data_IF_833218013732
#
_entry.id   IF_833218013732
#
_cell.length_a   1.000
_cell.length_b   1.000
_cell.length_c   1.000
_cell.angle_alpha   90.00
_cell.angle_beta   90.00
_cell.angle_gamma   90.00
#
_symmetry.space_group_name_H-M   'P 1'
#
loop_
_entity.id
_entity.type
_entity.pdbx_description
1 polymer ?
#
# COMPACT_ATOMS: atom_id res chain seq x y z
N UNK A 1 24.56 -19.09 -18.45
CA UNK A 1 23.42 -19.12 -17.66
C UNK A 1 23.33 -17.56 -17.07
N UNK A 2 24.67 -16.82 -17.25
CA UNK A 2 24.60 -15.12 -16.84
C UNK A 2 23.70 -14.61 -17.25
N UNK A 3 23.88 -14.47 -18.43
CA UNK A 3 23.41 -14.06 -19.84
C UNK A 3 21.83 -14.06 -19.58
N UNK A 4 20.77 -15.70 -19.31
CA UNK A 4 19.64 -14.97 -19.19
C UNK A 4 19.04 -14.97 -18.03
N UNK A 5 19.58 -14.83 -17.02
CA UNK A 5 19.45 -14.01 -15.97
C UNK A 5 19.28 -12.75 -15.73
N UNK A 6 20.42 -11.52 -16.59
CA UNK A 6 20.62 -10.36 -16.72
C UNK A 6 19.58 -9.96 -17.78
N UNK A 7 19.16 -10.94 -18.80
CA UNK A 7 18.04 -10.68 -19.71
C UNK A 7 16.72 -10.79 -18.72
N UNK A 8 16.17 -11.62 -17.90
CA UNK A 8 14.86 -11.89 -17.02
C UNK A 8 15.25 -10.80 -16.10
N UNK A 9 15.70 -10.28 -15.50
CA UNK A 9 15.74 -9.07 -14.50
C UNK A 9 15.50 -7.85 -15.44
N UNK A 10 16.19 -7.77 -16.75
CA UNK A 10 16.00 -6.65 -17.47
C UNK A 10 14.50 -6.43 -17.65
N UNK A 11 13.99 -7.31 -18.26
CA UNK A 11 12.36 -7.34 -18.67
C UNK A 11 11.69 -7.53 -17.51
N UNK A 12 11.87 -7.84 -16.51
CA UNK A 12 11.12 -7.79 -15.08
C UNK A 12 11.36 -6.05 -14.78
N UNK A 13 12.28 -5.65 -14.55
CA UNK A 13 12.69 -4.46 -14.43
C UNK A 13 11.84 -3.00 -15.65
N UNK A 14 11.57 -3.61 -16.50
CA UNK A 14 11.22 -2.97 -18.03
C UNK A 14 9.27 -2.92 -17.42
N UNK A 15 9.01 -4.30 -17.04
CA UNK A 15 7.36 -4.48 -17.19
C UNK A 15 6.84 -3.49 -15.88
N UNK A 16 7.59 -3.59 -14.57
CA UNK A 16 7.05 -3.18 -13.52
C UNK A 16 7.22 -1.77 -13.88
N UNK A 17 8.34 -0.94 -14.42
CA UNK A 17 8.30 0.29 -14.86
C UNK A 17 7.13 1.08 -15.75
N UNK A 18 6.58 -0.14 -16.72
CA UNK A 18 5.99 0.20 -17.31
C UNK A 18 4.58 0.26 -16.54
N UNK A 19 3.98 -1.02 -15.96
CA UNK A 19 2.79 -0.89 -14.79
C UNK A 19 3.15 0.00 -13.63
N UNK A 20 3.97 0.22 -13.70
CA UNK A 20 4.06 1.33 -12.50
C UNK A 20 3.44 2.77 -13.10
N UNK A 21 3.85 3.25 -14.68
CA UNK A 21 3.62 4.42 -15.17
C UNK A 21 1.76 3.89 -15.71
N UNK A 22 1.61 3.11 -16.18
CA UNK A 22 0.00 2.74 -16.23
C UNK A 22 -0.32 2.68 -15.05
N UNK A 23 -0.13 2.87 -13.62
CA UNK A 23 -1.26 2.75 -12.77
C UNK A 23 -0.97 4.13 -12.19
N UNK A 24 0.05 4.71 -12.45
CA UNK A 24 -0.05 6.13 -11.83
C UNK A 24 -0.03 7.58 -12.98
N UNK A 25 -0.81 6.86 -14.46
CA UNK A 25 -2.13 7.87 -15.09
C UNK A 25 -3.39 7.32 -15.25
N UNK A 26 -3.47 5.80 -14.35
CA UNK A 26 -5.04 5.53 -14.56
C UNK A 26 -5.36 6.30 -12.96
N UNK A 27 -4.76 6.48 -11.83
CA UNK A 27 -5.28 7.06 -10.64
C UNK A 27 -5.62 8.39 -10.98
N UNK A 28 -5.05 9.36 -11.85
CA UNK A 28 -5.77 10.82 -12.02
C UNK A 28 -6.67 10.69 -13.16
N UNK A 29 -6.91 9.98 -13.90
CA UNK A 29 -7.85 9.94 -15.13
C UNK A 29 -9.22 8.89 -14.56
N UNK A 30 -9.12 8.27 -13.37
CA UNK A 30 -10.13 7.38 -12.88
C UNK A 30 -10.85 8.68 -11.69
N UNK A 31 -9.94 9.58 -10.69
CA UNK A 31 -10.30 10.68 -10.51
C UNK A 31 -11.08 11.61 -11.05
N UNK A 32 -10.78 11.92 -12.27
CA UNK A 32 -11.73 12.62 -13.10
C UNK A 32 -12.89 11.99 -13.59
N UNK A 33 -13.01 11.22 -14.19
CA UNK A 33 -13.90 10.49 -14.44
C UNK A 33 -14.74 10.06 -12.92
N UNK A 34 -14.58 10.12 -11.79
CA UNK A 34 -15.41 10.26 -10.75
C UNK A 34 -15.54 11.66 -10.63
N UNK A 35 -15.33 12.50 -10.66
CA UNK A 35 -15.79 14.22 -10.78
C UNK A 35 -16.73 14.22 -11.73
N UNK A 36 -16.43 13.77 -13.52
CA UNK A 36 -17.30 13.69 -14.07
C UNK A 36 -18.99 13.32 -14.09
N UNK A 37 -18.67 11.92 -13.53
CA UNK A 37 -19.93 11.20 -13.09
C UNK A 37 -20.57 11.55 -11.75
N UNK A 38 -20.15 12.24 -10.82
CA UNK A 38 -20.84 13.00 -10.13
C UNK A 38 -21.32 14.66 -10.69
N UNK A 39 -20.83 14.90 -11.27
CA UNK A 39 -21.49 16.46 -11.70
C UNK A 39 -22.52 15.74 -12.63
N UNK A 40 -22.91 14.64 -13.13
CA UNK A 40 -23.96 14.07 -14.49
C UNK A 40 -24.76 13.97 -13.22
N UNK A 41 -24.94 12.68 -12.22
CA UNK A 41 -25.51 12.62 -11.23
C UNK A 41 -25.90 13.76 -10.27
N UNK A 42 -25.53 14.94 -10.29
CA UNK A 42 -25.74 16.25 -9.40
C UNK A 42 -26.96 16.41 -10.56
N UNK A 43 -26.67 16.18 -11.74
CA UNK A 43 -27.16 17.53 -13.00
C UNK A 43 -28.41 16.77 -13.16
N UNK A 44 -28.65 15.51 -13.28
CA UNK A 44 -30.00 14.04 -13.17
C UNK A 44 -30.79 14.38 -12.28
N UNK A 45 -30.33 14.61 -10.51
CA UNK A 45 -30.81 14.78 -9.44
C UNK A 45 -31.43 16.03 -9.47
N UNK A 46 -31.25 17.29 -10.25
CA UNK A 46 -31.64 18.44 -10.18
C UNK A 46 -33.11 18.63 -11.47
N UNK A 47 -32.95 17.92 -12.46
CA UNK A 47 -34.26 17.65 -13.34
C UNK A 47 -34.63 16.54 -12.89
N UNK A 48 -34.23 15.61 -12.03
CA UNK A 48 -35.35 15.08 -11.60
C UNK A 48 -36.20 15.63 -10.30
N UNK A 49 -35.77 16.67 -9.41
CA UNK A 49 -36.61 17.61 -9.05
C UNK A 49 -37.34 18.29 -9.52
N UNK A 50 -36.73 18.94 -10.98
CA UNK A 50 -37.49 19.99 -11.36
C UNK A 50 -39.34 19.28 -12.35
N UNK A 51 -38.72 18.20 -12.77
CA UNK A 51 -39.66 17.46 -13.44
C UNK A 51 -40.82 17.09 -12.24
N UNK A 52 -40.38 16.73 -10.89
CA UNK A 52 -41.65 16.57 -10.15
C UNK A 52 -41.99 17.80 -9.62
N UNK A 53 -41.48 18.80 -9.38
CA UNK A 53 -41.85 19.83 -9.02
C UNK A 53 -42.92 20.51 -10.25
N UNK A 54 -42.84 20.18 -11.55
CA UNK A 54 -44.09 20.04 -12.72
C UNK A 54 -44.65 19.53 -12.39
N UNK A 55 -44.83 18.40 -12.13
CA UNK A 55 -46.16 17.68 -11.62
C UNK A 55 -46.59 17.68 -10.45
N UNK A 56 -46.14 18.36 -9.66
CA UNK A 56 -46.40 18.60 -8.21
C UNK A 56 -47.22 20.19 -8.30
N UNK A 57 -46.86 20.98 -9.51
CA UNK A 57 -48.03 22.18 -9.78
C UNK A 57 -49.05 21.89 -10.30
N UNK A 58 -50.51 22.31 -9.91
CA UNK A 58 -51.84 22.03 -10.32
C UNK A 58 -51.89 23.53 -10.99
N UNK A 59 -52.77 23.02 -12.56
CA UNK A 59 -53.40 24.16 -13.26
C UNK A 59 -53.69 25.20 -12.71
N UNK A 60 -53.16 26.40 -12.52
CA UNK A 60 -54.47 27.70 -12.15
C UNK A 60 -55.05 28.29 -13.28
N UNK A 61 -56.02 27.54 -13.64
CA UNK A 61 -57.21 28.95 -14.18
C UNK A 61 -58.12 29.40 -13.02
N UNK A 62 -57.91 30.58 -13.41
CA UNK A 62 -58.54 31.68 -12.57
C UNK A 62 -59.94 32.02 -13.48
N UNK A 63 -61.13 31.69 -12.62
CA UNK A 63 -62.51 31.95 -13.38
C UNK A 63 -62.96 33.40 -13.58
N UNK A 64 -63.45 33.58 -14.57
CA UNK A 64 -64.08 34.89 -14.89
C UNK A 64 -65.52 34.73 -15.36
N UNK A 65 -66.50 34.55 -14.68
CA UNK A 65 -67.86 34.63 -15.06
C UNK A 65 -68.73 36.12 -15.40
N UNK A 66 -69.76 36.07 -15.93
CA UNK A 66 -70.85 36.97 -15.43
C UNK A 66 -72.29 35.95 -15.74
N UNK A 67 -73.13 35.99 -15.39
CA UNK A 67 -74.46 35.73 -14.91
C UNK A 67 -75.45 35.61 -16.85
N UNK A 68 -76.37 34.84 -16.20
CA UNK A 68 -77.66 34.81 -17.19
C UNK A 68 -78.66 33.53 -16.69
N UNK A 69 -79.91 33.89 -16.95
CA UNK A 69 -81.00 32.64 -15.96
C UNK A 69 -81.41 31.49 -17.19
N UNK A 70 -82.17 30.45 -16.34
CA UNK A 70 -81.89 29.15 -17.30
C UNK A 70 -83.11 28.77 -18.43
N UNK A 71 -82.65 28.57 -19.13
CA UNK A 71 -83.79 27.61 -20.07
C UNK A 71 -83.48 26.60 -20.59
N UNK A 72 -84.57 25.72 -20.04
CA UNK A 72 -84.46 24.48 -21.22
C UNK A 72 -83.81 23.50 -21.36
N UNK A 73 -83.57 22.11 -21.15
CA UNK A 73 -83.39 21.22 -21.73
C UNK A 73 -84.10 20.91 -23.60
N UNK A 74 -82.91 20.24 -24.63
CA UNK A 74 -83.42 19.05 -24.85
C UNK A 74 -82.60 17.85 -24.85
N UNK A 75 -82.79 17.08 -24.26
CA UNK A 75 -81.95 15.52 -24.55
C UNK A 75 -81.71 15.38 -26.08
N UNK A 76 -81.25 15.29 -27.13
CA UNK A 76 -81.14 14.72 -28.20
C UNK A 76 -79.80 13.29 -28.01
N UNK A 77 -80.74 12.80 -27.90
CA UNK A 77 -80.60 11.09 -28.19
C UNK A 77 -79.70 11.38 -30.00
N UNK A 78 -78.43 11.10 -30.00
CA UNK A 78 -77.11 11.00 -30.99
C UNK A 78 -76.35 10.14 -30.05
N UNK A 79 -76.38 8.86 -30.66
CA UNK A 79 -75.11 7.96 -30.37
C UNK A 79 -73.79 8.18 -30.24
N UNK A 80 -73.23 7.69 -29.14
CA UNK A 80 -72.10 8.39 -29.23
C UNK A 80 -70.90 7.77 -29.69
N UNK A 81 -70.53 8.11 -31.73
CA UNK A 81 -69.71 7.35 -32.07
C UNK A 81 -68.16 8.31 -31.53
N UNK A 82 -67.70 6.89 -31.08
CA UNK A 82 -67.17 6.59 -30.84
C UNK A 82 -65.72 7.03 -32.00
N UNK A 83 -65.47 8.48 -32.29
CA UNK A 83 -64.55 8.92 -32.96
C UNK A 83 -62.98 9.21 -31.61
N UNK A 84 -62.71 8.15 -31.37
CA UNK A 84 -61.20 7.92 -30.65
C UNK A 84 -60.78 9.20 -30.75
N UNK A 85 -60.46 10.45 -30.17
CA UNK A 85 -59.46 11.64 -30.72
C UNK A 85 -58.34 11.20 -30.72
N UNK A 86 -57.52 11.45 -32.37
CA UNK A 86 -56.51 10.74 -32.68
C UNK A 86 -55.29 11.54 -31.80
N UNK A 87 -55.20 12.12 -31.21
CA UNK A 87 -53.88 12.69 -30.59
C UNK A 87 -54.18 11.92 -29.60
N UNK A 88 -55.18 11.39 -28.74
CA UNK A 88 -55.39 10.21 -27.51
C UNK A 88 -54.39 9.03 -27.98
N UNK A 89 -54.92 8.41 -29.16
CA UNK A 89 -53.66 7.64 -30.02
C UNK A 89 -52.69 7.70 -30.46
N UNK A 90 -52.19 9.17 -30.76
CA UNK A 90 -50.72 9.21 -31.31
C UNK A 90 -49.75 9.27 -29.93
N UNK A 91 -50.62 9.77 -28.66
CA UNK A 91 -50.02 9.90 -27.27
C UNK A 91 -50.00 8.57 -26.82
N UNK A 92 -50.85 7.49 -27.04
CA UNK A 92 -50.58 6.16 -26.61
C UNK A 92 -49.43 6.06 -27.34
N UNK A 93 -49.18 5.87 -28.75
CA UNK A 93 -48.38 5.24 -29.56
C UNK A 93 -46.82 6.12 -29.03
N UNK A 94 -46.66 7.52 -28.77
CA UNK A 94 -45.57 7.77 -28.54
C UNK A 94 -45.08 7.15 -26.66
N UNK A 95 -45.75 7.37 -25.99
CA UNK A 95 -45.49 6.19 -24.88
C UNK A 95 -45.00 5.28 -24.94
N UNK A 96 -46.16 4.09 -25.67
CA UNK A 96 -45.35 3.09 -26.14
C UNK A 96 -44.37 2.76 -26.44
N UNK A 97 -43.68 3.79 -27.50
CA UNK A 97 -42.33 3.80 -28.31
C UNK A 97 -41.35 3.84 -27.45
N UNK A 98 -41.77 5.17 -26.62
CA UNK A 98 -40.84 5.21 -24.94
C UNK A 98 -40.81 4.11 -23.80
N UNK A 99 -41.80 3.51 -23.75
CA UNK A 99 -41.83 2.19 -22.71
C UNK A 99 -40.61 1.24 -23.75
N UNK A 100 -41.11 0.64 -24.87
CA UNK A 100 -39.92 -0.05 -25.82
C UNK A 100 -38.81 0.35 -25.80
N UNK A 101 -38.12 1.65 -26.16
CA UNK A 101 -36.84 2.18 -25.91
C UNK A 101 -36.17 1.88 -24.07
N UNK A 102 -37.16 2.77 -23.12
CA UNK A 102 -36.18 1.74 -21.68
C UNK A 102 -36.48 0.70 -21.45
N UNK A 103 -37.37 -0.11 -21.83
CA UNK A 103 -37.07 -1.85 -21.86
C UNK A 103 -35.87 -2.30 -22.19
N UNK A 104 -35.44 -1.50 -23.55
CA UNK A 104 -34.05 -2.01 -24.14
C UNK A 104 -32.46 -1.51 -23.42
N UNK A 105 -33.30 -0.45 -23.08
CA UNK A 105 -32.29 0.47 -22.61
C UNK A 105 -32.36 -0.54 -20.98
N UNK A 106 -33.18 -0.65 -20.19
CA UNK A 106 -33.21 -1.99 -19.29
C UNK A 106 -32.33 -2.93 -19.51
N UNK A 107 -32.58 -3.52 -20.43
CA UNK A 107 -32.33 -5.26 -20.94
C UNK A 107 -30.72 -4.97 -21.13
N UNK A 108 -30.07 -3.67 -21.66
CA UNK A 108 -28.54 -3.53 -22.12
C UNK A 108 -28.10 -2.76 -20.53
N UNK A 109 -28.70 -2.33 -19.25
CA UNK A 109 -28.00 -2.18 -18.52
C UNK A 109 -28.11 -3.38 -17.64
N UNK A 110 -29.30 -3.88 -17.65
CA UNK A 110 -29.12 -5.32 -16.78
C UNK A 110 -28.20 -6.61 -17.14
N UNK A 111 -27.86 -6.41 -18.86
CA UNK A 111 -26.31 -7.35 -19.10
C UNK A 111 -25.01 -6.64 -19.00
N UNK A 112 -24.98 -5.10 -18.96
CA UNK A 112 -24.21 -4.41 -18.35
C UNK A 112 -23.74 -4.72 -16.57
N UNK A 113 -24.79 -4.96 -16.02
CA UNK A 113 -24.37 -5.11 -14.63
C UNK A 113 -24.10 -6.50 -14.46
N UNK A 114 -24.62 -7.69 -15.40
CA UNK A 114 -24.20 -8.99 -15.18
C UNK A 114 -22.28 -9.13 -15.28
N UNK A 115 -22.04 -8.63 -16.81
CA UNK A 115 -20.62 -8.66 -17.45
C UNK A 115 -20.08 -7.81 -15.93
N UNK A 116 -20.52 -6.91 -15.13
CA UNK A 116 -19.33 -6.57 -14.26
C UNK A 116 -19.76 -7.30 -12.85
N UNK A 117 -20.47 -8.11 -12.34
CA UNK A 117 -20.83 -9.22 -11.64
C UNK A 117 -19.60 -9.99 -12.16
N UNK A 118 -19.97 -10.66 -13.08
CA UNK A 118 -19.13 -11.79 -13.51
C UNK A 118 -17.36 -11.12 -13.35
N UNK A 119 -17.07 -9.98 -13.69
CA UNK A 119 -15.79 -9.23 -13.42
C UNK A 119 -15.27 -9.92 -12.07
N UNK A 120 -16.09 -8.99 -11.76
CA UNK A 120 -16.09 -8.70 -9.96
C UNK A 120 -15.73 -10.43 -8.90
N UNK A 121 -16.76 -11.21 -9.70
CA UNK A 121 -16.06 -12.41 -9.43
C UNK A 121 -14.97 -13.23 -9.44
N UNK A 122 -14.79 -12.94 -11.34
CA UNK A 122 -13.19 -13.60 -11.59
C UNK A 122 -12.06 -12.64 -10.36
N UNK A 123 -12.10 -11.02 -10.77
CA UNK A 123 -11.03 -10.44 -9.53
C UNK A 123 -11.23 -11.39 -7.90
N UNK A 124 -12.31 -11.58 -7.49
CA UNK A 124 -12.34 -12.00 -6.03
C UNK A 124 -11.80 -13.61 -6.21
N UNK A 125 -11.63 -14.46 -7.30
CA UNK A 125 -11.04 -15.51 -7.29
C UNK A 125 -9.76 -15.59 -7.88
N UNK A 126 -9.25 -14.35 -8.51
CA UNK A 126 -7.83 -13.87 -8.68
C UNK A 126 -7.66 -13.46 -7.48
N UNK A 127 -7.88 -13.12 -6.62
CA UNK A 127 -7.40 -12.44 -4.70
C UNK A 127 -7.07 -13.54 -4.15
N UNK A 128 -8.37 -14.89 -4.36
CA UNK A 128 -8.06 -16.17 -3.41
C UNK A 128 -6.61 -16.67 -4.03
N UNK A 129 -6.71 -16.35 -5.30
CA UNK A 129 -5.12 -17.33 -5.77
C UNK A 129 -4.11 -16.95 -5.52
N UNK A 130 -3.96 -15.75 -5.23
CA UNK A 130 -2.82 -14.68 -4.97
C UNK A 130 -2.28 -15.63 -3.26
N UNK A 131 -3.76 -14.92 -2.69
CA UNK A 131 -3.52 -15.81 -1.24
C UNK A 131 -2.99 -16.67 -0.67
N UNK A 132 -3.33 -17.56 -2.07
CA UNK A 132 -2.90 -19.00 -1.69
C UNK A 132 -1.16 -18.96 -1.69
N UNK A 133 -1.23 -18.32 -3.04
CA UNK A 133 0.82 -18.09 -3.69
C UNK A 133 1.20 -18.00 -2.56
N UNK A 134 0.84 -16.52 -2.13
CA UNK A 134 1.36 -15.64 -1.16
C UNK A 134 1.53 -16.80 0.61
N UNK A 135 0.59 -17.37 0.68
CA UNK A 135 0.99 -18.14 1.33
C UNK A 135 2.05 -19.78 1.11
N UNK A 136 1.95 -20.52 0.36
CA UNK A 136 2.70 -21.54 -0.46
C UNK A 136 4.28 -20.79 -0.33
N UNK A 137 4.52 -19.71 -0.94
CA UNK A 137 5.41 -18.73 -1.04
C UNK A 137 6.21 -18.80 0.75
N UNK A 138 5.33 -18.13 1.72
CA UNK A 138 5.37 -18.06 3.10
C UNK A 138 5.90 -19.37 3.81
N UNK A 139 5.38 -20.33 3.50
CA UNK A 139 5.76 -21.59 3.96
C UNK A 139 7.08 -22.27 3.12
N UNK A 140 7.11 -22.02 1.70
CA UNK A 140 8.71 -22.47 1.68
C UNK A 140 9.62 -21.76 2.17
N UNK A 141 9.89 -20.48 2.17
CA UNK A 141 10.61 -19.45 2.74
C UNK A 141 10.82 -20.26 4.11
N UNK A 142 9.68 -20.23 4.46
CA UNK A 142 10.25 -20.67 6.39
C UNK A 142 10.75 -22.06 5.98
N UNK A 143 10.64 -22.97 5.44
CA UNK A 143 11.17 -24.15 5.11
C UNK A 143 12.72 -24.06 4.68
N UNK A 144 12.94 -22.88 3.60
CA UNK A 144 14.08 -22.53 3.29
C UNK A 144 15.21 -22.21 4.35
N UNK A 145 14.70 -21.31 5.19
CA UNK A 145 15.49 -20.54 6.08
C UNK A 145 15.48 -21.74 7.34
N UNK A 146 14.67 -22.67 7.51
CA UNK A 146 15.28 -23.38 8.41
C UNK A 146 15.77 -24.59 8.38
N UNK A 147 15.68 -25.12 6.89
CA UNK A 147 17.17 -25.68 6.36
C UNK A 147 17.93 -24.78 6.62
N UNK A 148 18.56 -24.08 6.28
CA UNK A 148 19.69 -22.86 6.29
C UNK A 148 20.44 -23.07 7.63
N UNK A 149 19.58 -22.66 8.70
CA UNK A 149 19.46 -22.46 10.11
C UNK A 149 20.35 -24.10 10.55
N UNK A 150 19.87 -25.14 10.16
CA UNK A 150 20.57 -26.65 10.50
C UNK A 150 21.52 -26.70 9.50
N UNK A 151 21.90 -26.33 8.37
CA UNK A 151 23.33 -26.29 7.47
C UNK A 151 24.27 -25.83 7.61
N UNK A 152 24.08 -24.28 7.97
CA UNK A 152 25.41 -23.21 7.87
C UNK A 152 24.74 -22.13 9.03
N UNK A 153 23.73 -22.48 9.99
CA UNK A 153 24.05 -21.76 10.72
C UNK A 153 22.91 -19.75 10.19
N UNK A 154 21.80 -19.61 10.51
CA UNK A 154 20.88 -18.26 10.32
C UNK A 154 21.45 -17.19 11.30
N UNK A 155 21.66 -16.06 10.58
CA UNK A 155 21.65 -14.81 12.05
C UNK A 155 20.33 -14.36 10.94
N UNK A 156 20.03 -13.83 12.31
CA UNK A 156 18.71 -12.40 11.52
C UNK A 156 19.50 -11.12 11.73
N UNK A 157 19.22 -10.23 10.99
CA UNK A 157 20.17 -8.85 11.02
C UNK A 157 18.86 -8.11 10.80
N UNK A 158 19.23 -6.76 11.48
CA UNK A 158 18.13 -5.35 11.10
C UNK A 158 18.80 -4.15 11.29
N UNK A 159 18.62 -3.84 10.20
CA UNK A 159 19.32 -2.29 10.03
C UNK A 159 17.39 -1.24 9.62
N UNK A 160 18.32 -0.32 11.00
CA UNK A 160 17.44 0.79 10.45
C UNK A 160 17.81 2.19 10.47
N UNK A 161 16.92 2.99 9.94
CA UNK A 161 17.46 4.63 9.76
C UNK A 161 16.17 4.95 10.03
N UNK A 162 16.15 6.69 10.33
CA UNK A 162 15.09 7.27 10.36
C UNK A 162 15.75 8.41 9.37
N UNK A 163 16.75 8.49 8.61
CA UNK A 163 16.65 9.36 7.34
C UNK A 163 16.91 8.26 6.20
N UNK A 164 16.40 7.96 5.79
CA UNK A 164 15.98 7.27 4.58
C UNK A 164 16.75 7.61 3.30
N UNK A 165 17.25 9.00 2.86
CA UNK A 165 18.32 9.24 1.93
C UNK A 165 19.62 8.45 2.24
N UNK A 166 20.19 7.95 3.65
CA UNK A 166 21.09 7.47 3.76
C UNK A 166 21.24 5.96 3.60
N UNK A 167 20.01 5.51 3.34
CA UNK A 167 19.78 4.00 3.70
C UNK A 167 20.57 2.99 2.47
N UNK A 168 20.71 3.50 1.37
CA UNK A 168 21.70 3.18 0.42
C UNK A 168 23.02 2.80 0.57
N UNK A 169 23.28 4.25 1.40
CA UNK A 169 24.94 3.92 1.62
C UNK A 169 25.38 2.90 3.24
N UNK A 170 24.41 3.23 3.90
CA UNK A 170 24.11 1.89 5.25
C UNK A 170 24.04 1.03 4.81
N UNK A 171 22.87 0.69 3.85
CA UNK A 171 22.77 -0.88 3.94
C UNK A 171 24.19 -1.24 3.09
N UNK A 172 25.07 -0.52 1.86
CA UNK A 172 25.58 -1.10 1.05
C UNK A 172 26.69 -1.45 2.33
N UNK A 173 27.48 -0.42 3.76
CA UNK A 173 28.36 -0.72 4.70
C UNK A 173 27.61 -1.71 5.07
N UNK A 174 26.50 -2.00 5.56
CA UNK A 174 25.93 -3.14 6.47
C UNK A 174 26.25 -4.91 5.81
N UNK A 175 25.78 -4.56 4.31
CA UNK A 175 26.06 -5.64 3.38
C UNK A 175 27.92 -6.04 3.56
N UNK A 176 28.37 -4.78 3.07
CA UNK A 176 29.76 -5.06 2.71
C UNK A 176 30.30 -5.57 4.77
N UNK A 177 30.31 -5.44 5.92
CA UNK A 177 30.16 -5.55 6.65
C UNK A 177 30.11 -7.01 6.74
N UNK A 178 28.70 -7.61 6.81
CA UNK A 178 28.20 -9.13 6.41
C UNK A 178 29.32 -9.81 5.57
N UNK A 179 29.27 -9.58 4.51
CA UNK A 179 30.32 -10.37 3.71
C UNK A 179 31.96 -10.66 4.52
N UNK A 180 32.57 -8.90 4.70
CA UNK A 180 33.51 -9.33 5.31
C UNK A 180 33.89 -10.29 6.63
N UNK A 181 32.68 -10.67 7.55
CA UNK A 181 32.53 -11.76 8.30
C UNK A 181 32.54 -13.06 7.59
N UNK A 182 32.40 -12.70 6.30
CA UNK A 182 32.25 -14.35 5.89
C UNK A 182 30.46 -15.04 5.82
N UNK A 183 29.74 -14.09 6.06
CA UNK A 183 28.12 -13.58 5.76
C UNK A 183 27.58 -13.63 4.46
N UNK A 184 26.53 -14.05 4.28
CA UNK A 184 25.45 -13.62 2.51
C UNK A 184 24.65 -13.59 3.25
N UNK A 185 24.33 -12.40 2.15
CA UNK A 185 22.73 -12.06 2.45
C UNK A 185 21.88 -12.71 1.67
N UNK A 186 20.53 -13.65 2.53
CA UNK A 186 19.81 -13.95 1.40
C UNK A 186 18.56 -14.36 1.20
N UNK A 187 18.36 -13.29 2.20
CA UNK A 187 16.77 -12.32 2.08
C UNK A 187 17.18 -11.03 2.54
N UNK A 188 16.42 -9.56 1.96
CA UNK A 188 16.36 -8.58 2.24
C UNK A 188 14.51 -8.27 2.12
N UNK A 189 14.14 -8.06 3.43
CA UNK A 189 12.75 -7.52 3.29
C UNK A 189 12.58 -5.74 4.00
N UNK A 190 12.28 -5.56 3.04
CA UNK A 190 11.56 -3.92 3.46
C UNK A 190 10.89 -4.08 4.51
N UNK A 191 11.52 -3.23 5.55
CA UNK A 191 10.71 -2.62 6.78
C UNK A 191 10.05 -1.10 6.83
N UNK A 192 8.81 -0.73 7.21
CA UNK A 192 8.13 0.48 7.10
C UNK A 192 8.51 0.84 8.82
N UNK A 193 9.22 1.14 9.88
CA UNK A 193 8.52 1.02 11.17
C UNK A 193 7.91 2.83 11.72
N UNK A 194 6.52 2.72 11.77
CA UNK A 194 5.97 4.01 12.33
C UNK A 194 6.11 3.73 13.95
N UNK A 195 7.60 4.81 14.51
CA UNK A 195 7.63 5.20 15.23
C UNK A 195 7.26 6.35 16.43
N UNK A 196 7.30 6.41 17.60
CA UNK A 196 6.63 7.56 18.29
C UNK A 196 7.78 8.86 18.11
N UNK A 197 8.55 8.68 17.56
CA UNK A 197 9.67 9.88 16.78
C UNK A 197 9.88 9.73 15.52
N UNK A 198 8.76 9.24 14.51
CA UNK A 198 8.80 9.30 13.21
C UNK A 198 8.70 8.22 12.36
N UNK A 199 8.53 7.76 10.91
CA UNK A 199 8.63 6.85 9.97
C UNK A 199 10.28 6.52 9.87
N UNK A 200 10.88 4.92 10.50
CA UNK A 200 12.07 4.71 10.24
C UNK A 200 11.55 3.47 9.06
N UNK A 201 12.78 4.38 8.41
CA UNK A 201 13.12 2.95 6.83
C UNK A 201 14.23 2.53 7.44
N UNK A 202 13.96 0.70 7.19
CA UNK A 202 14.79 -0.10 7.24
C UNK A 202 14.81 -1.63 6.27
N UNK A 203 15.60 -2.27 6.63
CA UNK A 203 15.53 -3.74 5.86
C UNK A 203 16.13 -4.94 7.01
N UNK A 204 15.32 -5.90 6.84
CA UNK A 204 15.52 -7.03 7.60
C UNK A 204 15.97 -8.19 6.85
N UNK A 205 17.04 -8.59 7.80
CA UNK A 205 18.29 -9.75 6.97
C UNK A 205 18.17 -10.95 7.12
N UNK A 206 17.89 -11.72 6.14
CA UNK A 206 18.41 -13.37 6.55
C UNK A 206 19.88 -13.71 6.13
N UNK A 207 20.50 -13.87 7.04
CA UNK A 207 22.15 -14.01 6.82
C UNK A 207 22.83 -15.51 7.06
N UNK A 208 23.23 -16.73 6.14
CA UNK A 208 24.08 -17.16 6.53
C UNK A 208 25.25 -17.65 6.28
N UNK A 209 26.11 -18.52 6.88
CA UNK A 209 27.62 -18.72 6.59
C UNK A 209 28.22 -18.82 7.84
N UNK A 210 27.73 -18.40 8.88
CA UNK A 210 28.32 -18.62 10.24
C UNK A 210 27.33 -18.53 11.70
N UNK A 211 27.82 -19.34 12.85
CA UNK A 211 26.91 -19.16 13.88
C UNK A 211 26.97 -17.58 14.03
N UNK A 212 25.43 -17.60 14.84
CA UNK A 212 25.01 -15.73 15.83
C UNK A 212 26.04 -15.80 16.89
N UNK A 213 26.02 -16.38 17.31
CA UNK A 213 26.52 -16.23 18.69
C UNK A 213 28.13 -15.83 18.33
N UNK A 214 28.69 -17.19 18.18
CA UNK A 214 30.29 -16.81 18.12
C UNK A 214 30.38 -15.50 17.59
N UNK A 215 29.71 -15.24 15.89
CA UNK A 215 30.23 -14.06 15.28
C UNK A 215 29.55 -12.68 16.37
N UNK A 216 28.55 -12.66 16.87
CA UNK A 216 28.29 -11.69 17.83
C UNK A 216 29.38 -11.38 18.54
N UNK A 217 29.95 -12.05 19.39
CA UNK A 217 31.10 -12.13 20.73
C UNK A 217 32.39 -11.38 19.69
N UNK A 218 32.87 -11.96 18.50
CA UNK A 218 33.71 -11.35 17.63
C UNK A 218 33.90 -10.17 17.13
N UNK A 219 31.91 -9.77 16.65
CA UNK A 219 32.15 -8.29 15.68
C UNK A 219 31.95 -7.16 17.66
N UNK A 220 31.53 -7.94 18.61
CA UNK A 220 31.52 -7.30 19.81
C UNK A 220 33.15 -6.47 20.64
N UNK A 221 33.82 -7.75 20.44
CA UNK A 221 35.07 -7.72 21.00
C UNK A 221 35.75 -6.89 19.71
N UNK A 222 35.85 -7.16 18.54
CA UNK A 222 36.69 -5.76 17.43
C UNK A 222 35.86 -4.15 17.81
N UNK A 223 34.39 -4.66 18.32
CA UNK A 223 33.67 -2.92 18.42
C UNK A 223 34.72 -2.38 19.70
N UNK A 224 34.32 -3.34 20.62
CA UNK A 224 35.49 -2.57 21.93
C UNK A 224 36.77 -2.26 21.64
N UNK A 225 37.19 -3.06 20.95
CA UNK A 225 39.03 -3.09 21.27
C UNK A 225 39.33 -1.62 19.83
N UNK A 226 37.97 -1.15 19.02
CA UNK A 226 38.28 -0.55 17.67
C UNK A 226 39.28 0.66 18.45
N UNK A 227 40.61 1.25 17.81
CA UNK A 227 40.42 2.87 18.38
C UNK A 227 40.47 3.64 17.27
N UNK A 228 40.61 2.97 15.92
CA UNK A 228 40.49 3.69 14.97
C UNK A 228 40.09 2.41 13.77
N UNK A 229 39.38 3.38 12.84
CA UNK A 229 38.31 2.80 11.77
C UNK A 229 38.90 1.68 10.71
N UNK A 230 39.93 1.78 10.51
CA UNK A 230 41.03 1.35 9.75
C UNK A 230 41.59 -0.43 10.17
N UNK A 231 41.24 -0.54 11.07
CA UNK A 231 41.73 -1.73 12.52
C UNK A 231 40.98 -2.96 11.97
N UNK A 232 39.39 -2.60 11.32
CA UNK A 232 38.39 -3.53 11.03
C UNK A 232 37.79 -2.44 10.11
N UNK A 233 38.40 -2.61 8.89
CA UNK A 233 37.74 -1.69 7.94
C UNK A 233 35.98 -1.95 7.72
N UNK A 234 35.93 -3.42 7.18
CA UNK A 234 34.35 -3.96 6.86
C UNK A 234 33.73 -3.65 8.59
N UNK A 235 33.70 -3.43 9.57
CA UNK A 235 32.90 -3.04 10.93
C UNK A 235 32.96 -1.61 11.18
N UNK A 236 34.81 -0.99 10.78
CA UNK A 236 34.88 0.30 10.94
C UNK A 236 33.69 0.88 10.39
N UNK A 237 33.87 0.54 8.76
CA UNK A 237 32.87 1.11 7.34
C UNK A 237 31.31 1.58 8.37
N UNK A 238 30.63 0.75 8.62
CA UNK A 238 29.25 -0.13 8.84
C UNK A 238 29.03 1.37 9.97
N UNK A 239 29.82 1.00 11.32
CA UNK A 239 29.95 2.01 12.80
C UNK A 239 30.16 3.52 12.07
N UNK A 240 31.06 4.19 10.99
CA UNK A 240 31.33 5.12 10.73
C UNK A 240 29.48 5.84 10.31
N UNK A 241 29.25 4.88 9.01
CA UNK A 241 27.97 5.50 8.13
C UNK A 241 26.94 5.61 9.62
N UNK A 242 27.10 4.49 10.39
CA UNK A 242 25.72 5.01 11.50
C UNK A 242 25.82 6.01 12.17
N UNK A 243 27.31 6.32 12.67
CA UNK A 243 27.60 7.53 13.22
C UNK A 243 27.43 9.15 12.56
N UNK A 244 27.94 8.85 11.52
CA UNK A 244 27.20 9.90 10.72
C UNK A 244 25.72 10.50 10.67
N UNK A 245 24.78 9.29 10.77
CA UNK A 245 23.21 9.88 10.94
C UNK A 245 22.87 10.99 11.84
N UNK A 246 22.01 12.06 11.55
CA UNK A 246 21.75 13.11 12.01
C UNK A 246 20.49 12.48 13.10
N UNK A 247 19.93 11.59 12.67
CA UNK A 247 18.77 11.14 12.95
C UNK A 247 19.13 9.28 13.97
N UNK A 248 18.36 8.63 14.39
CA UNK A 248 18.70 7.45 14.97
C UNK A 248 18.51 6.40 14.30
N UNK A 249 19.59 5.50 14.54
CA UNK A 249 19.44 4.03 13.21
C UNK A 249 19.90 3.27 14.38
N UNK A 250 19.95 1.78 13.54
CA UNK A 250 20.69 0.67 14.11
C UNK A 250 20.94 -0.33 13.04
N UNK A 251 21.67 -0.67 13.60
CA UNK A 251 22.43 -2.02 12.85
C UNK A 251 22.71 -3.08 13.39
N UNK A 252 22.09 -4.07 13.41
CA UNK A 252 22.08 -5.93 14.27
C UNK A 252 22.65 -6.44 12.88
N UNK A 253 23.63 -7.80 13.60
CA UNK A 253 23.59 -8.52 13.15
C UNK A 253 24.00 -9.84 14.15
N UNK A 254 22.70 -11.13 13.91
CA UNK A 254 22.49 -12.06 15.08
C UNK A 254 22.42 -10.80 16.66
N UNK A 255 22.86 -11.47 17.37
CA UNK A 255 23.18 -10.86 18.67
C UNK A 255 23.59 -9.23 19.10
N UNK A 256 24.45 -8.99 17.98
CA UNK A 256 25.48 -7.91 18.35
C UNK A 256 24.76 -6.73 17.55
N UNK A 257 24.25 -5.67 18.65
CA UNK A 257 23.44 -4.91 18.25
C UNK A 257 24.12 -2.96 18.36
N UNK A 258 24.23 -2.67 17.34
CA UNK A 258 24.68 -0.99 17.52
C UNK A 258 23.52 -0.12 17.02
N UNK A 259 23.29 1.00 17.93
CA UNK A 259 22.83 1.54 18.50
C UNK A 259 22.95 3.20 18.68
N UNK A 260 22.72 4.39 17.26
CA UNK A 260 22.46 5.45 16.89
C UNK A 260 21.70 6.18 17.51
N UNK A 261 21.48 6.81 18.56
CA UNK A 261 20.38 7.73 19.33
C UNK A 261 20.98 9.54 19.75
N UNK A 262 19.91 10.12 19.38
CA UNK A 262 20.38 11.73 19.90
C UNK A 262 21.23 11.85 20.50
N UNK A 263 21.05 10.56 22.01
CA UNK A 263 21.99 11.00 23.05
C UNK A 263 22.88 10.44 22.87
N UNK A 264 23.57 9.43 22.17
CA UNK A 264 24.61 8.60 22.21
C UNK A 264 24.62 7.72 21.12
N UNK A 265 26.15 6.66 20.76
CA UNK A 265 26.13 6.44 19.93
C UNK A 265 26.83 4.54 20.96
N UNK A 266 26.09 3.99 20.69
CA UNK A 266 26.24 2.52 21.57
C UNK A 266 26.57 1.06 20.71
N UNK A 267 26.90 0.32 21.01
CA UNK A 267 26.55 -1.02 20.97
C UNK A 267 26.83 -2.27 21.69
N UNK A 268 26.13 -3.14 21.86
CA UNK A 268 26.44 -4.74 23.14
C UNK A 268 25.67 -5.80 22.29
N UNK A 269 25.36 -6.81 23.38
CA UNK A 269 24.99 -7.99 22.47
C UNK A 269 23.74 -8.33 23.54
N UNK A 270 22.77 -8.22 22.35
CA UNK A 270 21.19 -8.28 22.63
C UNK A 270 21.17 -9.72 22.18
N UNK A 271 19.49 -10.58 22.89
CA UNK A 271 19.11 -12.04 22.14
C UNK A 271 18.38 -11.54 21.43
N UNK A 272 18.51 -12.65 20.87
CA UNK A 272 17.54 -12.49 18.74
C UNK A 272 15.98 -12.42 19.03
N UNK A 273 15.68 -12.45 20.37
CA UNK A 273 14.08 -12.14 20.25
C UNK A 273 13.94 -10.89 20.53
N UNK A 274 14.94 -9.55 21.10
CA UNK A 274 14.47 -8.40 20.96
C UNK A 274 14.52 -7.65 19.75
N UNK A 275 14.53 -8.64 18.38
CA UNK A 275 14.67 -8.06 17.19
C UNK A 275 13.31 -7.62 16.28
N UNK A 276 11.93 -7.74 17.59
CA UNK A 276 11.05 -7.95 17.28
C UNK A 276 10.58 -6.09 17.18
N UNK A 277 10.60 -5.33 16.38
CA UNK A 277 9.42 -4.09 15.99
C UNK A 277 10.28 -2.97 17.47
N UNK A 278 11.52 -3.24 17.70
CA UNK A 278 11.48 -1.72 18.82
C UNK A 278 12.32 -0.73 18.05
N UNK A 279 12.14 0.54 18.94
CA UNK A 279 12.76 1.69 17.99
C UNK A 279 13.77 1.73 18.85
N UNK A 280 14.89 2.89 18.00
CA UNK A 280 16.45 2.74 18.20
C UNK A 280 16.52 2.96 19.71
N UNK A 281 15.64 4.20 20.31
CA UNK A 281 16.18 4.32 21.89
C UNK A 281 15.03 3.55 22.68
N UNK A 282 14.82 2.59 22.53
CA UNK A 282 14.10 1.51 23.09
C UNK A 282 15.77 0.10 23.22
N UNK A 283 15.78 -0.09 22.15
CA UNK A 283 17.01 -1.03 21.74
C UNK A 283 18.20 -0.33 22.43
N UNK A 284 18.33 1.04 22.47
CA UNK A 284 19.36 1.98 23.49
C UNK A 284 18.96 1.66 25.05
N UNK A 285 18.06 1.85 25.37
CA UNK A 285 17.64 1.59 26.93
C UNK A 285 18.02 0.63 27.21
N UNK A 286 17.85 -0.84 26.61
CA UNK A 286 18.26 -2.30 26.69
C UNK A 286 19.57 -2.47 26.56
N UNK A 287 20.23 -1.62 25.44
CA UNK A 287 21.86 -2.21 25.48
C UNK A 287 22.89 -1.26 27.04
N UNK A 288 22.06 -0.50 27.11
CA UNK A 288 22.22 0.19 28.81
C UNK A 288 21.93 -0.61 30.07
N UNK A 289 20.74 -0.96 29.81
CA UNK A 289 20.70 -2.62 31.20
C UNK A 289 21.71 -3.48 31.02
N UNK A 290 22.39 -3.26 29.96
CA UNK A 290 23.36 -4.55 30.10
C UNK A 290 24.54 -4.59 30.77
N UNK A 291 24.99 -5.56 31.15
CA UNK A 291 26.67 -5.60 32.34
C UNK A 291 27.62 -4.80 31.58
N UNK A 292 28.07 -4.59 32.26
CA UNK A 292 29.39 -3.45 31.39
C UNK A 292 30.65 -4.15 30.81
N UNK A 293 30.20 -5.72 30.98
CA UNK A 293 31.24 -6.69 29.87
C UNK A 293 30.41 -6.07 28.62
N UNK A 294 29.13 -6.16 28.31
CA UNK A 294 28.43 -6.87 27.60
C UNK A 294 27.96 -5.54 26.83
N UNK A 295 28.59 -4.35 27.06
CA UNK A 295 28.11 -2.96 26.49
C UNK A 295 29.35 -2.08 25.88
N UNK A 296 29.34 -1.51 24.95
CA UNK A 296 30.08 -0.69 24.94
C UNK A 296 30.04 0.63 24.17
N UNK A 297 30.63 1.95 24.43
CA UNK A 297 30.06 3.28 24.07
C UNK A 297 31.49 3.84 23.13
N UNK A 298 30.40 3.91 22.27
CA UNK A 298 30.91 3.91 20.47
C UNK A 298 31.00 5.89 20.62
N UNK A 299 30.67 6.61 21.26
CA UNK A 299 30.09 7.82 21.18
C UNK A 299 32.02 8.08 20.50
N UNK A 300 32.90 8.14 21.10
CA UNK A 300 33.73 8.34 20.12
C UNK A 300 34.00 8.45 18.77
N UNK A 301 33.36 7.70 18.43
CA UNK A 301 33.28 7.68 16.72
C UNK A 301 32.07 8.43 16.57
N UNK A 302 32.15 9.32 16.54
CA UNK A 302 30.54 10.51 16.45
C UNK A 302 31.93 11.63 15.87
N UNK A 303 31.74 12.35 14.65
CA UNK A 303 31.96 13.10 13.56
C UNK A 303 32.35 14.57 14.89
N UNK A 304 33.11 14.98 15.71
CA UNK A 304 32.84 16.61 16.44
C UNK A 304 33.05 17.33 15.18
N UNK A 305 31.60 17.57 15.11
CA UNK A 305 30.87 19.03 14.36
C UNK A 305 32.14 19.83 14.27
#
# INVERSE_FOLDING_TARGET
MTTTVVLVLLCLAIAGRELYLASDKRLPRAQAELRELRAQVAELTRRHEALQAKIAAPAEDPAEAPSGPPAAVPVTDEPPAVAGDPRALERVDALTDRVDRLEKDFAELAAQLDALDLDRDAQRALARSLDVVEHDIGELHAEMLDRLARSEGLATGLLLSEEGEADALLSEAYEGCAAGYGLRVRIRDQRVAKGAGGDFWGTAYHLSGRRPDELAEELFGHARDMTAPQEHPALGALLTELAQLRGGGVARIGPFTAVRTASGFLCGLLPDDAADAAEPWELAAQVRELPADLRCDLSRLRATD
#
